data_IF_968557616934
#
_entry.id   IF_968557616934
#
_cell.length_a   1.000
_cell.length_b   1.000
_cell.length_c   1.000
_cell.angle_alpha   90.00
_cell.angle_beta   90.00
_cell.angle_gamma   90.00
#
_symmetry.space_group_name_H-M   'P 1'
#
loop_
_entity.id
_entity.type
_entity.pdbx_description
1 polymer ?
#
# COMPACT_ATOMS: atom_id res chain seq x y z
N UNK A 1 -12.88 -12.57 2.70
CA UNK A 1 -11.56 -10.90 3.17
C UNK A 1 -11.89 -10.28 1.81
N UNK A 2 -10.75 -10.96 0.83
CA UNK A 2 -10.88 -10.54 -0.86
C UNK A 2 -11.50 -10.43 -1.78
N UNK A 3 -12.80 -9.69 -1.33
CA UNK A 3 -13.98 -8.82 -2.49
C UNK A 3 -13.27 -7.95 -3.04
N UNK A 4 -14.22 -7.97 -4.80
CA UNK A 4 -13.42 -6.51 -4.97
C UNK A 4 -14.17 -5.54 -4.99
N UNK A 5 -15.30 -5.76 -4.22
CA UNK A 5 -16.13 -4.68 -3.67
C UNK A 5 -15.47 -4.14 -2.36
N UNK A 6 -14.69 -5.10 -1.52
CA UNK A 6 -13.89 -4.47 -0.17
C UNK A 6 -12.48 -3.70 -0.28
N UNK A 7 -11.87 -4.22 -1.53
CA UNK A 7 -10.65 -3.44 -2.33
C UNK A 7 -11.23 -2.28 -2.87
N UNK A 8 -12.10 -2.43 -3.53
CA UNK A 8 -12.69 -0.66 -4.31
C UNK A 8 -13.22 0.24 -3.09
N UNK A 9 -13.60 -0.48 -2.21
CA UNK A 9 -14.03 0.42 -1.14
C UNK A 9 -12.63 1.43 -0.48
N UNK A 10 -11.81 0.35 0.09
CA UNK A 10 -10.63 0.46 1.03
C UNK A 10 -10.13 1.61 -0.02
N UNK A 11 -9.84 1.48 -1.19
CA UNK A 11 -9.11 2.48 -2.71
C UNK A 11 -9.72 3.93 -2.04
N UNK A 12 -11.41 3.72 -2.18
CA UNK A 12 -11.88 4.83 -2.33
C UNK A 12 -11.90 5.78 -1.23
N UNK A 13 -11.76 5.26 0.32
CA UNK A 13 -11.74 5.71 1.15
C UNK A 13 -10.26 6.39 1.63
N UNK A 14 -9.36 5.32 1.11
CA UNK A 14 -7.85 6.50 1.05
C UNK A 14 -7.63 7.26 0.06
N UNK A 15 -8.01 7.53 -1.13
CA UNK A 15 -8.20 8.17 -1.88
C UNK A 15 -9.15 9.59 -1.74
N UNK A 16 -10.19 9.27 -0.59
CA UNK A 16 -10.75 10.33 -0.42
C UNK A 16 -9.58 10.94 0.80
N UNK A 17 -9.70 10.69 1.66
CA UNK A 17 -8.42 10.70 2.43
C UNK A 17 -8.02 11.24 2.15
N UNK A 18 -7.16 10.93 1.38
CA UNK A 18 -5.83 11.17 0.40
C UNK A 18 -6.01 13.07 0.00
N UNK A 19 -7.26 13.03 -0.80
CA UNK A 19 -7.38 14.13 -1.46
C UNK A 19 -7.97 15.41 -0.75
N UNK A 20 -8.59 14.88 0.68
CA UNK A 20 -8.98 15.88 1.47
C UNK A 20 -8.20 16.28 2.44
N UNK A 21 -6.91 15.47 2.74
CA UNK A 21 -5.46 15.97 3.14
C UNK A 21 -4.66 16.95 2.46
N UNK A 22 -5.15 16.74 1.20
CA UNK A 22 -4.05 18.24 0.23
C UNK A 22 -5.17 18.66 -0.14
N UNK A 23 -6.11 19.18 0.01
CA UNK A 23 -6.82 20.15 0.09
C UNK A 23 -6.78 21.24 1.20
N UNK A 24 -7.23 20.41 2.02
CA UNK A 24 -7.14 21.58 3.94
C UNK A 24 -5.51 20.88 3.90
N UNK A 25 -4.64 21.18 3.56
CA UNK A 25 -3.07 21.56 3.96
C UNK A 25 -2.90 20.00 5.20
N UNK A 26 -3.36 18.94 5.59
CA UNK A 26 -3.30 18.18 6.80
C UNK A 26 -2.01 17.79 6.43
N UNK A 27 -1.19 17.16 5.36
CA UNK A 27 0.06 16.55 5.59
C UNK A 27 1.06 17.69 6.04
N UNK A 28 0.71 18.83 5.80
CA UNK A 28 2.01 20.00 6.54
C UNK A 28 1.33 20.83 7.96
N UNK A 29 -0.05 20.14 8.17
CA UNK A 29 -0.40 20.70 9.32
C UNK A 29 -0.04 18.87 10.34
N UNK A 30 -0.31 18.10 10.22
CA UNK A 30 -0.04 17.08 11.04
C UNK A 30 0.80 16.08 10.28
N UNK A 31 1.68 15.97 9.95
CA UNK A 31 2.91 15.31 9.66
C UNK A 31 2.87 13.56 10.02
N UNK A 32 2.21 13.19 11.32
CA UNK A 32 2.12 11.92 11.21
C UNK A 32 0.93 11.64 10.41
N UNK A 33 0.40 12.25 9.83
CA UNK A 33 -0.92 11.53 8.99
C UNK A 33 -0.64 11.18 7.82
N UNK A 34 1.07 10.99 7.28
CA UNK A 34 1.38 10.37 6.19
C UNK A 34 1.50 8.95 6.28
N UNK A 35 2.04 8.43 7.91
CA UNK A 35 2.00 6.87 8.64
C UNK A 35 0.85 6.35 8.43
N UNK A 36 -0.32 6.36 8.46
CA UNK A 36 -1.23 5.47 8.26
C UNK A 36 -1.59 5.99 7.11
N UNK A 37 -1.05 6.43 6.26
CA UNK A 37 -1.63 6.46 4.80
C UNK A 37 -0.84 5.57 4.12
N UNK A 38 0.44 5.39 4.13
CA UNK A 38 1.49 3.88 3.76
C UNK A 38 0.95 3.12 4.39
N UNK A 39 0.74 2.91 5.91
CA UNK A 39 0.40 1.62 6.48
C UNK A 39 -1.18 0.84 5.39
N UNK A 40 -1.85 2.24 5.44
CA UNK A 40 -3.24 1.82 4.76
C UNK A 40 -2.68 1.47 2.81
N UNK A 41 -2.16 2.05 2.26
CA UNK A 41 -1.68 1.71 1.37
C UNK A 41 -0.85 0.59 0.66
N UNK A 42 -0.07 0.06 2.15
CA UNK A 42 0.62 -0.95 1.83
C UNK A 42 0.00 -2.39 2.36
N UNK A 43 -0.90 -1.75 3.39
CA UNK A 43 -2.07 -2.92 3.28
C UNK A 43 -3.64 -3.63 2.14
N UNK A 44 -3.72 -2.46 1.39
CA UNK A 44 -4.52 -2.49 0.04
C UNK A 44 -3.58 -3.08 -0.75
N UNK A 45 -2.70 -2.75 -1.12
CA UNK A 45 -1.63 -3.00 -2.09
C UNK A 45 -1.38 -4.85 -1.96
N UNK A 46 -1.35 -5.17 -0.54
CA UNK A 46 -0.96 -6.74 -0.43
C UNK A 46 -2.15 -7.23 -0.61
N UNK A 47 -3.37 -6.57 -0.35
CA UNK A 47 -4.77 -7.40 -0.23
C UNK A 47 -5.25 -7.11 -2.10
N UNK A 48 -4.88 -6.58 -2.68
CA UNK A 48 -5.34 -6.31 -3.85
C UNK A 48 -4.33 -7.04 -4.81
N UNK A 49 -2.74 -7.85 -4.92
CA UNK A 49 -1.97 -8.12 -5.15
C UNK A 49 -2.62 -9.79 -5.06
N UNK A 50 -2.80 -9.92 -3.91
CA UNK A 50 -3.41 -11.47 -3.35
C UNK A 50 -4.90 -11.98 -4.22
N UNK A 51 -5.51 -11.11 -4.27
CA UNK A 51 -6.42 -10.78 -5.35
C UNK A 51 -6.81 -10.87 -6.30
N UNK A 52 -5.65 -10.37 -6.87
CA UNK A 52 -5.36 -10.52 -8.52
C UNK A 52 -4.63 -11.64 -8.55
N UNK A 53 -3.81 -12.63 -8.09
CA UNK A 53 -3.18 -13.83 -8.05
C UNK A 53 -4.36 -14.65 -7.91
N UNK A 54 -5.00 -14.46 -7.10
CA UNK A 54 -6.47 -15.74 -6.51
C UNK A 54 -7.61 -15.85 -7.82
N UNK A 55 -7.75 -14.61 -8.43
CA UNK A 55 -8.85 -14.95 -9.52
C UNK A 55 -8.50 -14.72 -11.14
N UNK A 56 -7.06 -14.29 -10.96
CA UNK A 56 -7.13 -14.22 -12.55
C UNK A 56 -6.20 -16.20 -12.94
N UNK A 57 -6.41 -16.69 -13.65
CA UNK A 57 -6.13 -17.87 -13.79
C UNK A 57 -4.41 -17.80 -14.76
N UNK A 58 -3.50 -16.78 -13.61
CA UNK A 58 -2.10 -17.25 -13.75
C UNK A 58 -1.89 -18.79 -13.60
N UNK A 59 -0.79 -19.27 -14.89
CA UNK A 59 -0.61 -21.24 -14.88
C UNK A 59 0.29 -21.30 -13.86
N UNK A 60 0.44 -20.85 -12.66
CA UNK A 60 1.60 -20.72 -11.24
C UNK A 60 0.47 -20.62 -10.39
N UNK A 61 -0.77 -20.47 -10.42
CA UNK A 61 -1.61 -20.02 -9.04
C UNK A 61 -1.39 -20.50 -7.93
N UNK A 62 -1.96 -21.99 -8.17
CA UNK A 62 -1.94 -22.83 -7.58
C UNK A 62 -0.84 -23.32 -6.50
N UNK A 63 0.47 -23.63 -7.46
CA UNK A 63 1.44 -23.39 -6.93
C UNK A 63 2.45 -22.02 -5.92
N UNK A 64 1.88 -21.13 -6.72
CA UNK A 64 2.14 -19.82 -5.81
C UNK A 64 1.26 -19.71 -4.08
N UNK A 65 0.01 -20.40 -4.33
CA UNK A 65 -0.49 -19.98 -3.26
C UNK A 65 -0.07 -21.28 -2.18
N UNK A 66 0.31 -21.98 -2.68
CA UNK A 66 0.57 -23.22 -1.84
C UNK A 66 2.14 -23.25 -1.25
N UNK A 67 2.76 -22.53 -1.91
CA UNK A 67 4.13 -21.78 -1.08
C UNK A 67 4.36 -22.16 0.22
N UNK A 68 5.54 -22.40 0.60
CA UNK A 68 5.31 -21.81 2.24
C UNK A 68 5.55 -20.23 2.71
N UNK A 69 5.21 -19.99 3.72
CA UNK A 69 4.62 -18.57 4.15
C UNK A 69 5.69 -17.95 3.95
N UNK A 70 6.89 -18.10 4.10
CA UNK A 70 8.56 -16.74 3.86
C UNK A 70 8.11 -16.48 2.41
N UNK A 71 8.30 -17.62 1.02
CA UNK A 71 8.38 -17.02 -0.29
C UNK A 71 7.00 -16.63 -0.41
N UNK A 72 5.62 -17.42 -0.17
CA UNK A 72 4.79 -16.07 -0.48
C UNK A 72 4.98 -14.77 0.10
N UNK A 73 5.13 -14.42 1.25
CA UNK A 73 5.42 -12.86 2.30
C UNK A 73 6.46 -12.19 1.39
N UNK A 74 7.73 -13.21 0.91
CA UNK A 74 8.54 -12.57 0.00
C UNK A 74 8.29 -11.86 -0.98
N UNK A 75 7.04 -12.56 -1.92
CA UNK A 75 6.98 -12.08 -3.43
C UNK A 75 6.09 -11.17 -2.87
N UNK A 76 5.53 -11.30 -1.89
CA UNK A 76 4.62 -9.94 -2.28
C UNK A 76 4.52 -8.79 -1.59
N UNK A 77 5.66 -8.67 -0.97
CA UNK A 77 6.26 -7.24 -0.19
C UNK A 77 6.91 -7.09 -1.43
N UNK A 78 7.52 -7.85 -2.28
CA UNK A 78 8.21 -7.45 -3.12
C UNK A 78 7.61 -6.56 -4.14
N UNK A 79 6.43 -6.51 -4.51
CA UNK A 79 5.42 -6.25 -4.95
C UNK A 79 4.97 -4.78 -4.61
N UNK A 80 4.47 -4.78 -2.95
CA UNK A 80 5.00 -3.53 -2.33
C UNK A 80 5.56 -2.64 -2.36
N UNK A 81 7.03 -3.05 -2.04
CA UNK A 81 7.75 -2.42 -2.09
C UNK A 81 7.89 -1.35 -3.64
N UNK A 82 8.00 -2.18 -4.65
CA UNK A 82 7.97 -1.37 -5.68
C UNK A 82 7.09 -0.79 -6.11
N UNK A 83 5.24 -0.55 -5.54
CA UNK A 83 4.10 -0.15 -5.96
C UNK A 83 4.68 1.43 -4.92
N UNK A 84 5.17 1.11 -3.95
CA UNK A 84 5.96 2.10 -2.36
C UNK A 84 7.07 3.15 -3.56
N UNK A 85 7.96 2.26 -3.75
CA UNK A 85 9.08 3.24 -4.77
C UNK A 85 7.92 4.02 -6.10
N UNK A 86 7.46 3.70 -6.66
CA UNK A 86 6.26 4.19 -7.65
C UNK A 86 5.65 5.59 -6.89
N UNK A 87 5.42 5.44 -5.85
CA UNK A 87 4.33 6.47 -5.39
C UNK A 87 5.50 7.81 -4.67
N UNK A 88 6.84 7.35 -4.44
CA UNK A 88 7.64 8.36 -3.98
C UNK A 88 8.64 8.87 -5.02
N UNK A 89 8.06 8.36 -6.02
CA UNK A 89 8.72 8.72 -7.26
C UNK A 89 7.34 9.94 -7.77
N UNK A 90 6.16 9.45 -7.70
CA UNK A 90 5.10 10.73 -7.85
C UNK A 90 5.09 11.31 -6.99
N UNK A 91 5.05 11.50 -5.88
CA UNK A 91 5.53 12.53 -4.85
C UNK A 91 6.56 13.49 -5.32
N UNK A 92 7.67 13.13 -5.52
CA UNK A 92 8.95 14.13 -5.95
C UNK A 92 8.63 14.97 -7.56
N UNK A 93 7.45 14.02 -8.39
CA UNK A 93 7.44 14.76 -9.50
C UNK A 93 6.23 15.98 -9.32
N UNK A 94 5.20 15.34 -8.04
CA UNK A 94 4.40 16.44 -7.75
C UNK A 94 5.45 17.77 -7.40
N UNK A 95 6.38 17.70 -6.57
CA UNK A 95 6.85 18.49 -5.75
C UNK A 95 7.78 19.10 -7.00
N UNK A 96 8.28 18.39 -7.87
CA UNK A 96 8.87 19.28 -9.00
C UNK A 96 8.00 20.60 -9.75
N UNK A 97 6.63 19.92 -9.97
CA UNK A 97 5.95 20.49 -10.81
C UNK A 97 4.55 21.58 -10.45
N UNK A 98 4.59 21.06 -9.20
CA UNK A 98 3.02 21.94 -8.69
C UNK A 98 4.04 22.35 -6.93
N UNK A 99 4.52 22.09 -5.99
CA UNK A 99 4.94 22.54 -4.60
C UNK A 99 6.54 23.43 -5.11
N UNK A 100 7.32 23.26 -5.87
CA UNK A 100 8.27 24.01 -6.73
C UNK A 100 7.65 25.76 -7.08
N UNK A 101 6.58 25.76 -7.47
CA UNK A 101 5.51 26.45 -8.06
C UNK A 101 4.74 27.57 -7.10
N UNK A 102 4.80 27.29 -5.94
CA UNK A 102 4.21 28.00 -4.93
C UNK A 102 2.96 27.32 -4.67
N UNK A 103 2.51 26.21 -5.18
CA UNK A 103 0.85 26.44 -5.42
C UNK A 103 0.45 25.44 -4.00
N UNK A 104 1.63 24.52 -3.23
CA UNK A 104 1.47 23.80 -2.13
C UNK A 104 2.37 23.76 -1.30
N UNK A 105 2.88 23.13 -0.63
CA UNK A 105 4.02 22.65 0.52
C UNK A 105 4.85 21.37 -0.19
N UNK A 106 5.57 20.91 0.18
CA UNK A 106 6.18 19.60 -0.24
C UNK A 106 5.61 18.65 0.10
N UNK A 107 5.87 17.43 -0.52
CA UNK A 107 5.36 16.35 -0.16
C UNK A 107 6.17 15.66 0.33
N UNK A 108 7.36 15.10 0.06
CA UNK A 108 8.70 14.73 0.17
C UNK A 108 9.35 15.64 1.29
N UNK A 109 9.65 14.74 2.33
CA UNK A 109 10.48 15.80 3.67
C UNK A 109 11.84 14.93 3.41
N UNK A 110 12.45 14.29 2.51
CA UNK A 110 13.89 13.82 2.52
C UNK A 110 13.34 12.55 2.71
N UNK A 111 15.47 12.05 2.32
CA UNK A 111 15.38 10.46 2.42
C UNK A 111 14.90 9.67 3.44
N UNK A 112 14.98 10.40 4.85
CA UNK A 112 14.58 9.46 6.28
C UNK A 112 12.82 9.60 6.11
N UNK A 113 12.16 10.16 5.32
CA UNK A 113 10.76 10.25 5.22
C UNK A 113 10.13 9.30 4.05
N UNK A 114 11.32 9.35 3.06
CA UNK A 114 10.90 8.20 2.19
C UNK A 114 11.00 6.74 2.60
N UNK A 115 11.78 6.42 3.46
CA UNK A 115 12.63 5.04 4.27
C UNK A 115 11.58 4.85 5.26
N UNK A 116 11.00 5.63 5.74
CA UNK A 116 9.99 5.62 6.75
C UNK A 116 8.36 5.07 5.89
N UNK A 117 8.14 5.96 4.92
CA UNK A 117 7.02 5.84 4.35
C UNK A 117 6.97 4.14 3.62
N UNK A 118 8.22 3.39 2.71
CA UNK A 118 8.54 2.11 2.36
C UNK A 118 8.56 1.57 3.44
N UNK A 119 8.59 1.61 5.36
CA UNK A 119 8.87 0.90 5.90
C UNK A 119 7.14 0.40 6.66
N UNK A 120 6.22 1.53 6.58
CA UNK A 120 5.06 1.90 6.61
C UNK A 120 3.96 0.55 5.48
N UNK A 121 4.25 0.67 4.23
CA UNK A 121 3.86 0.40 3.63
C UNK A 121 4.27 -1.34 3.63
N UNK A 122 5.66 -1.69 3.81
CA UNK A 122 5.94 -3.28 4.21
C UNK A 122 5.16 -3.28 5.54
N UNK A 123 5.27 -2.55 6.62
CA UNK A 123 3.81 -2.95 7.76
C UNK A 123 3.00 -3.59 7.36
N UNK A 124 2.35 -2.57 6.82
CA UNK A 124 0.81 -2.51 6.34
C UNK A 124 0.51 -3.59 5.67
N UNK A 125 1.45 -4.28 4.30
CA UNK A 125 1.19 -5.13 4.01
C UNK A 125 1.67 -6.79 4.70
N UNK A 126 2.09 -6.68 5.38
CA UNK A 126 2.77 -7.47 6.08
C UNK A 126 1.31 -7.98 7.44
N UNK A 127 1.30 -7.56 8.28
CA UNK A 127 -0.65 -6.97 8.86
C UNK A 127 -1.26 -7.68 7.99
N UNK A 128 -1.16 -7.65 6.53
CA UNK A 128 -2.72 -8.54 5.87
C UNK A 128 -2.22 -9.34 5.57
N UNK A 129 -1.08 -10.07 4.93
CA UNK A 129 -0.76 -11.39 4.74
C UNK A 129 -0.68 -12.09 5.91
N UNK A 130 -0.32 -11.92 7.09
CA UNK A 130 -0.80 -12.71 8.51
C UNK A 130 -2.36 -13.11 8.73
N UNK A 131 -2.92 -11.71 8.30
CA UNK A 131 -4.43 -12.02 8.94
C UNK A 131 -5.11 -13.26 7.85
N UNK A 132 -4.67 -12.76 6.54
CA UNK A 132 -5.23 -14.01 5.30
C UNK A 132 -4.81 -15.31 5.56
N UNK A 133 -3.29 -15.17 6.07
CA UNK A 133 -3.17 -16.98 6.02
C UNK A 133 -3.56 -17.31 7.13
N UNK A 134 -3.67 -16.84 8.59
CA UNK A 134 -5.03 -16.93 9.35
C UNK A 134 -5.95 -17.37 9.19
N UNK A 135 -6.84 -16.71 8.45
CA UNK A 135 -7.90 -16.91 7.47
C UNK A 135 -8.15 -18.30 7.10
N UNK A 136 -6.82 -18.46 6.27
CA UNK A 136 -6.97 -19.47 5.42
C UNK A 136 -6.90 -20.79 5.78
N UNK A 137 -6.01 -20.82 7.29
CA UNK A 137 -6.06 -21.99 7.83
C UNK A 137 -7.01 -22.47 8.93
N UNK A 138 -8.40 -21.71 8.98
CA UNK A 138 -9.35 -21.79 9.76
C UNK A 138 -10.41 -22.17 8.69
N UNK A 139 -10.40 -21.84 7.44
CA UNK A 139 -11.58 -22.35 6.62
C UNK A 139 -10.80 -24.17 5.61
N UNK A 140 -9.83 -24.19 6.22
CA UNK A 140 -9.16 -26.03 6.04
C UNK A 140 -9.49 -26.89 7.37
N UNK A 141 -10.37 -26.28 8.40
CA UNK A 141 -10.81 -26.85 8.84
C UNK A 141 -12.46 -27.41 9.34
#
# INVERSE_FOLDING_TARGET
MTSFKTIASLLLIILLVHILALINYWYWTYQWLDIPMHFLGGFWAAMAIIFLISNFQFPIQKEFLNQNFLRFTIVILSFVIFIGVFLEFVEFLYDIFISSRGYSGFLQLGAADTIADLFFDLLGAFVFIFIYRIQERFKKV
#
